data_IF_346066101379
#
_entry.id   IF_346066101379
#
_cell.length_a   1.000
_cell.length_b   1.000
_cell.length_c   1.000
_cell.angle_alpha   90.00
_cell.angle_beta   90.00
_cell.angle_gamma   90.00
#
_symmetry.space_group_name_H-M   'P 1'
#
loop_
_entity.id
_entity.type
_entity.pdbx_description
1 polymer ?
#
# COMPACT_ATOMS: atom_id res chain seq x y z
N UNK A 1 12.70 4.06 11.57
CA UNK A 1 11.42 3.44 10.91
C UNK A 1 11.83 4.91 9.57
N UNK A 2 12.62 4.63 8.53
CA UNK A 2 12.81 4.93 7.69
C UNK A 2 11.64 5.23 6.77
N UNK A 3 11.05 6.18 6.47
CA UNK A 3 9.84 6.95 5.93
C UNK A 3 10.02 6.46 4.43
N UNK A 4 9.16 5.86 4.00
CA UNK A 4 9.07 5.17 2.58
C UNK A 4 9.39 6.88 1.99
N UNK A 5 9.84 6.91 1.26
CA UNK A 5 10.82 7.64 0.33
C UNK A 5 10.31 7.98 -1.16
N UNK A 6 9.05 8.70 -0.99
CA UNK A 6 8.25 9.21 -2.72
C UNK A 6 9.42 9.53 -3.76
N UNK A 7 9.45 9.10 -4.71
CA UNK A 7 10.02 9.73 -5.92
C UNK A 7 9.20 10.07 -7.00
N UNK A 8 9.31 11.40 -7.20
CA UNK A 8 8.31 11.78 -8.13
C UNK A 8 8.98 11.13 -10.12
N UNK A 9 7.77 10.72 -10.38
CA UNK A 9 7.92 10.11 -11.56
C UNK A 9 7.50 11.18 -12.51
N UNK A 10 8.20 11.66 -13.50
CA UNK A 10 7.78 12.80 -14.63
C UNK A 10 7.65 12.33 -15.72
N UNK A 11 6.75 12.50 -16.42
CA UNK A 11 7.01 12.55 -17.90
C UNK A 11 7.14 13.78 -18.21
N UNK A 12 7.57 13.98 -19.20
CA UNK A 12 7.87 15.48 -20.45
C UNK A 12 8.93 16.19 -20.44
N UNK A 13 10.04 16.71 -21.62
CA UNK A 13 10.32 17.67 -21.52
C UNK A 13 10.09 19.24 -21.45
N UNK A 14 10.86 20.27 -21.32
CA UNK A 14 11.30 21.67 -21.18
C UNK A 14 9.67 22.00 -21.12
N UNK A 15 9.22 22.59 -19.90
CA UNK A 15 7.41 22.96 -19.85
C UNK A 15 7.91 24.42 -20.06
N UNK A 16 7.24 24.88 -21.12
CA UNK A 16 7.13 26.46 -21.78
C UNK A 16 7.78 27.68 -21.05
N UNK A 17 7.03 27.37 -19.78
CA UNK A 17 6.27 28.30 -18.87
C UNK A 17 7.56 28.15 -17.62
N UNK A 18 8.04 27.75 -17.21
CA UNK A 18 9.19 27.36 -15.94
C UNK A 18 10.43 26.37 -16.51
N UNK A 19 11.48 26.73 -15.59
CA UNK A 19 12.77 26.65 -15.28
C UNK A 19 12.61 25.58 -14.14
N UNK A 20 12.98 23.86 -14.60
CA UNK A 20 13.40 22.86 -13.41
C UNK A 20 14.38 22.61 -13.38
N UNK A 21 14.69 22.46 -12.07
CA UNK A 21 16.44 22.12 -11.61
C UNK A 21 15.55 21.01 -10.31
N UNK A 22 16.15 19.99 -10.87
CA UNK A 22 16.55 18.58 -9.98
C UNK A 22 17.66 18.18 -9.47
N UNK A 23 18.10 17.98 -7.80
CA UNK A 23 19.14 17.84 -7.43
C UNK A 23 19.32 16.69 -6.46
N UNK A 24 19.91 15.80 -6.84
CA UNK A 24 19.76 14.24 -6.15
C UNK A 24 21.22 14.59 -5.56
N UNK A 25 20.58 14.73 -4.30
CA UNK A 25 22.52 14.86 -3.30
C UNK A 25 23.54 13.69 -2.89
N UNK A 26 24.46 13.96 -3.79
CA UNK A 26 24.97 12.58 -4.31
C UNK A 26 26.74 13.29 -2.89
N UNK A 27 27.70 13.00 -2.99
CA UNK A 27 28.76 13.27 -2.07
C UNK A 27 29.23 14.69 -2.82
N UNK A 28 29.12 14.74 -4.07
CA UNK A 28 29.60 15.93 -4.52
C UNK A 28 29.07 17.07 -4.26
N UNK A 29 27.84 17.20 -4.51
CA UNK A 29 26.74 17.98 -3.78
C UNK A 29 27.26 19.00 -2.36
N UNK A 30 27.31 17.76 -1.33
CA UNK A 30 27.75 17.91 0.04
C UNK A 30 28.98 18.33 0.26
N UNK A 31 29.55 18.06 -0.64
CA UNK A 31 31.51 18.72 -0.53
C UNK A 31 31.04 20.06 -1.65
N UNK A 32 30.46 20.13 -2.07
CA UNK A 32 30.33 21.90 -3.13
C UNK A 32 29.60 22.90 -2.28
N UNK A 33 28.49 22.51 -1.77
CA UNK A 33 27.41 23.28 -1.55
C UNK A 33 27.49 23.40 0.72
N UNK A 34 27.35 24.11 0.91
CA UNK A 34 27.32 24.33 2.54
C UNK A 34 26.57 24.14 3.11
N UNK A 35 25.93 22.45 2.37
CA UNK A 35 24.76 21.81 2.94
C UNK A 35 23.42 22.11 2.62
N UNK A 36 22.98 22.90 3.29
CA UNK A 36 21.26 23.77 3.31
C UNK A 36 21.51 24.80 2.06
N UNK A 37 22.28 25.24 1.46
CA UNK A 37 22.40 26.09 0.34
C UNK A 37 22.31 25.66 -0.85
N UNK A 38 21.43 26.06 -1.76
CA UNK A 38 21.10 25.40 -3.27
C UNK A 38 21.48 26.61 -4.15
N UNK A 39 21.81 26.72 -4.82
CA UNK A 39 22.47 27.34 -6.03
C UNK A 39 21.11 27.06 -7.14
N UNK A 40 20.67 28.36 -7.73
CA UNK A 40 19.57 28.22 -8.70
C UNK A 40 20.38 27.67 -10.17
N UNK A 41 20.06 27.28 -10.80
CA UNK A 41 20.27 27.15 -12.60
C UNK A 41 19.93 28.18 -13.20
N UNK A 42 18.69 29.18 -13.11
CA UNK A 42 18.02 29.92 -13.44
C UNK A 42 18.08 31.18 -12.58
N UNK A 43 18.15 32.58 -12.73
CA UNK A 43 17.87 33.46 -11.61
C UNK A 43 16.49 33.91 -11.39
N UNK A 44 15.79 34.12 -10.45
CA UNK A 44 14.49 34.39 -10.57
C UNK A 44 14.36 36.10 -9.37
N UNK A 45 13.56 36.20 -9.57
CA UNK A 45 13.11 37.82 -9.03
C UNK A 45 12.36 37.46 -7.15
N UNK A 46 13.75 37.71 -6.52
CA UNK A 46 13.39 37.74 -4.90
C UNK A 46 12.22 38.31 -4.56
N UNK A 47 11.13 37.58 -3.77
CA UNK A 47 9.64 38.13 -2.82
C UNK A 47 9.03 37.83 -4.38
N UNK A 48 8.85 37.67 -5.38
CA UNK A 48 7.62 37.24 -6.54
C UNK A 48 6.86 35.76 -6.10
N UNK A 49 7.05 35.40 -5.08
CA UNK A 49 6.65 34.00 -4.97
C UNK A 49 6.96 32.69 -5.84
N UNK A 50 7.49 33.21 -7.31
CA UNK A 50 7.94 32.57 -8.41
C UNK A 50 8.70 31.14 -8.48
N UNK A 51 8.86 30.68 -6.74
CA UNK A 51 9.47 29.16 -6.60
C UNK A 51 8.44 28.35 -6.29
N UNK A 52 8.44 27.23 -6.43
CA UNK A 52 8.41 26.01 -5.99
C UNK A 52 9.48 24.84 -5.67
N UNK A 53 9.80 24.78 -4.35
CA UNK A 53 10.73 24.17 -3.93
C UNK A 53 9.90 22.68 -3.03
N UNK A 54 10.74 21.54 -3.78
CA UNK A 54 9.82 20.52 -2.92
C UNK A 54 11.62 19.41 -2.20
N UNK A 55 11.24 18.95 -1.05
CA UNK A 55 12.07 18.14 -0.41
C UNK A 55 11.86 16.76 -0.24
N UNK A 56 12.47 15.93 -0.92
CA UNK A 56 11.59 14.49 -0.80
C UNK A 56 9.93 14.24 -1.16
N UNK A 57 9.85 15.02 -2.61
CA UNK A 57 8.30 15.19 -2.73
C UNK A 57 7.75 15.75 -1.58
N UNK A 58 7.84 16.38 -0.67
CA UNK A 58 7.01 17.18 0.13
C UNK A 58 7.51 19.02 -0.16
N UNK A 59 6.37 19.65 -0.78
CA UNK A 59 6.10 20.81 -1.13
C UNK A 59 6.81 21.95 0.27
N UNK A 60 7.94 22.78 0.14
CA UNK A 60 8.47 23.67 1.41
C UNK A 60 7.77 24.92 1.03
N UNK A 61 7.53 25.61 1.97
CA UNK A 61 6.82 26.75 2.44
C UNK A 61 8.17 28.17 2.54
N UNK A 62 7.93 29.05 1.37
CA UNK A 62 9.01 30.46 2.22
C UNK A 62 8.60 30.87 3.17
N UNK A 63 9.47 30.93 4.23
CA UNK A 63 9.47 31.37 5.30
C UNK A 63 9.21 30.32 6.37
N UNK A 64 9.74 29.47 6.12
CA UNK A 64 9.36 28.41 7.03
C UNK A 64 9.97 26.86 6.75
N UNK A 65 10.08 26.91 5.34
CA UNK A 65 10.71 25.48 4.58
C UNK A 65 12.05 26.13 3.91
N UNK A 66 11.99 27.06 2.86
CA UNK A 66 13.25 27.52 2.76
C UNK A 66 13.22 29.22 2.81
N UNK A 67 14.58 29.63 2.63
CA UNK A 67 14.46 31.25 2.53
C UNK A 67 15.24 31.84 1.42
N UNK A 68 15.05 32.39 0.54
CA UNK A 68 15.39 33.51 -0.25
C UNK A 68 16.72 34.50 0.16
N UNK A 69 17.95 33.84 -0.51
CA UNK A 69 18.91 34.78 0.04
C UNK A 69 19.30 35.63 -1.12
N UNK A 70 19.62 35.17 -2.13
CA UNK A 70 19.80 36.37 -3.35
C UNK A 70 18.92 35.74 -4.75
N UNK A 71 18.80 36.23 -5.39
CA UNK A 71 18.41 35.82 -7.27
C UNK A 71 18.70 34.34 -7.29
N UNK A 72 19.98 34.43 -7.23
CA UNK A 72 20.61 32.73 -7.44
C UNK A 72 20.64 31.67 -6.47
N UNK A 73 20.28 32.04 -5.19
CA UNK A 73 20.27 30.98 -4.01
C UNK A 73 19.10 30.93 -2.96
N UNK A 74 19.01 30.30 -2.67
CA UNK A 74 17.98 30.24 -1.42
C UNK A 74 18.53 28.69 -0.49
N UNK A 75 18.22 29.30 0.49
CA UNK A 75 18.08 27.75 2.03
C UNK A 75 17.35 27.13 2.26
N UNK A 76 17.08 26.05 2.29
CA UNK A 76 16.60 25.10 3.01
C UNK A 76 16.31 25.17 4.27
N UNK A 77 14.86 25.43 4.87
CA UNK A 77 15.21 25.62 6.37
C UNK A 77 13.96 24.09 6.56
N UNK A 78 14.93 22.99 6.93
CA UNK A 78 14.19 21.77 7.24
C UNK A 78 13.49 21.50 8.81
N UNK A 79 14.16 22.75 9.56
CA UNK A 79 13.90 22.17 10.75
C UNK A 79 15.28 22.07 11.75
N UNK A 80 15.08 21.54 13.32
CA UNK A 80 15.80 21.16 13.80
C UNK A 80 15.05 19.48 14.53
N UNK A 81 16.01 18.90 14.86
CA UNK A 81 15.67 17.71 15.31
C UNK A 81 15.17 17.82 16.71
N UNK A 82 13.62 17.14 16.98
CA UNK A 82 13.31 16.76 18.09
C UNK A 82 13.59 16.61 19.37
N UNK A 83 13.07 16.41 20.70
CA UNK A 83 13.91 16.62 22.05
C UNK A 83 13.87 14.94 22.32
N UNK A 84 13.29 13.98 21.22
CA UNK A 84 13.76 12.80 21.68
C UNK A 84 14.56 12.20 20.73
N UNK A 85 15.01 12.96 19.74
CA UNK A 85 16.45 12.83 19.02
C UNK A 85 17.61 12.82 19.54
N UNK A 86 18.45 11.97 18.84
CA UNK A 86 19.82 11.99 19.25
C UNK A 86 20.48 12.82 18.81
N UNK A 87 20.13 13.64 17.72
CA UNK A 87 20.90 14.93 17.41
C UNK A 87 19.86 16.02 17.94
N UNK A 88 19.06 16.44 18.78
CA UNK A 88 18.28 17.17 19.35
C UNK A 88 18.95 18.68 19.54
N UNK A 89 17.82 19.22 19.09
CA UNK A 89 18.55 20.77 18.56
C UNK A 89 19.59 21.53 17.41
N UNK A 90 19.92 19.88 17.04
CA UNK A 90 20.88 20.44 15.58
C UNK A 90 19.94 20.08 14.50
N UNK A 91 19.95 21.42 13.36
CA UNK A 91 19.62 21.48 12.42
C UNK A 91 19.33 20.09 11.65
N UNK A 92 18.48 19.90 10.75
CA UNK A 92 18.13 18.89 9.93
C UNK A 92 18.80 18.69 8.72
N UNK A 93 20.34 18.03 8.30
CA UNK A 93 21.05 18.16 7.52
C UNK A 93 20.71 17.05 6.22
N UNK A 94 21.28 17.42 4.96
CA UNK A 94 20.57 16.33 3.78
C UNK A 94 21.51 15.30 4.07
N UNK A 95 20.94 14.23 3.15
CA UNK A 95 21.21 13.01 3.15
C UNK A 95 21.49 12.66 1.71
N UNK A 96 22.92 11.60 1.25
CA UNK A 96 22.81 11.07 0.09
C UNK A 96 21.90 10.28 -0.19
N UNK A 97 20.96 11.01 -1.17
CA UNK A 97 19.48 10.05 -2.16
C UNK A 97 18.86 10.75 -1.56
N UNK A 98 18.93 12.06 -0.51
CA UNK A 98 17.61 13.56 -0.97
C UNK A 98 17.31 13.79 -2.09
N UNK A 99 16.33 13.73 -2.62
CA UNK A 99 15.67 14.80 -3.78
C UNK A 99 14.95 15.59 -3.36
N UNK A 100 15.83 17.12 -4.10
CA UNK A 100 15.44 18.32 -4.07
C UNK A 100 15.58 18.61 -5.14
N UNK A 101 13.64 19.70 -5.72
CA UNK A 101 13.40 19.62 -7.22
C UNK A 101 12.73 21.03 -6.67
N UNK A 102 13.21 21.96 -8.01
CA UNK A 102 13.02 23.15 -7.79
C UNK A 102 12.50 23.65 -8.77
N UNK A 103 11.22 24.18 -9.17
CA UNK A 103 10.63 25.15 -9.87
C UNK A 103 10.71 26.39 -10.03
N UNK A 104 11.13 27.45 -11.07
CA UNK A 104 11.19 28.77 -11.35
C UNK A 104 10.42 29.08 -12.47
N UNK A 105 9.33 29.69 -11.94
CA UNK A 105 8.44 30.55 -13.26
C UNK A 105 9.35 31.58 -13.93
N UNK A 106 9.33 31.69 -15.69
CA UNK A 106 9.84 32.65 -16.08
C UNK A 106 9.03 34.02 -15.53
N UNK A 107 9.72 34.71 -15.33
CA UNK A 107 9.56 36.59 -15.05
C UNK A 107 8.57 37.09 -16.28
N UNK A 108 8.71 37.03 -17.66
CA UNK A 108 7.80 37.34 -18.51
C UNK A 108 6.40 37.15 -18.67
N UNK A 109 5.99 35.91 -17.76
CA UNK A 109 4.82 35.64 -17.44
C UNK A 109 4.27 36.43 -16.22
N UNK A 110 4.62 36.82 -15.56
CA UNK A 110 3.66 38.42 -14.54
C UNK A 110 3.53 39.47 -15.06
N UNK A 111 4.18 39.63 -16.82
CA UNK A 111 4.16 40.83 -17.39
C UNK A 111 3.10 40.73 -18.32
N UNK A 112 2.51 39.46 -18.91
CA UNK A 112 1.51 39.20 -19.79
C UNK A 112 0.08 39.28 -18.90
N UNK A 113 0.17 39.26 -17.48
CA UNK A 113 -0.94 39.19 -16.75
C UNK A 113 -1.45 38.24 -16.53
N UNK A 114 -0.58 37.19 -16.13
CA UNK A 114 -0.97 35.70 -15.81
C UNK A 114 -0.49 35.79 -14.01
N UNK A 115 -1.93 35.77 -13.37
CA UNK A 115 -1.54 35.25 -11.95
C UNK A 115 -0.71 33.71 -12.05
N UNK A 116 0.09 33.74 -11.38
CA UNK A 116 1.03 32.40 -11.02
C UNK A 116 -0.27 31.31 -9.97
N UNK A 117 -1.12 32.08 -9.39
CA UNK A 117 -1.45 31.36 -8.50
C UNK A 117 -2.82 30.51 -9.09
N UNK A 118 -2.98 31.05 -10.69
CA UNK A 118 -4.13 30.60 -11.47
C UNK A 118 -3.69 29.21 -11.74
N UNK A 119 -2.62 29.20 -12.19
CA UNK A 119 -1.48 28.02 -12.53
C UNK A 119 -1.51 26.85 -11.59
N UNK A 120 -1.23 27.35 -10.13
CA UNK A 120 -1.20 26.26 -9.54
C UNK A 120 -2.38 26.29 -9.14
N UNK A 121 -3.67 26.99 -8.61
CA UNK A 121 -4.80 25.87 -9.04
C UNK A 121 -5.17 25.52 -9.71
N UNK A 122 -5.07 25.60 -11.25
CA UNK A 122 -4.95 24.44 -12.18
C UNK A 122 -4.39 23.24 -12.01
N UNK A 123 -3.05 23.17 -12.13
CA UNK A 123 -2.20 22.27 -11.48
C UNK A 123 -2.60 21.14 -10.36
N UNK A 124 -3.38 21.85 -9.13
CA UNK A 124 -3.84 21.38 -7.72
C UNK A 124 -4.93 20.51 -8.40
N UNK A 125 -5.94 21.34 -9.26
CA UNK A 125 -7.31 21.01 -9.32
C UNK A 125 -6.94 19.39 -10.65
N UNK A 126 -6.00 19.44 -11.52
CA UNK A 126 -5.52 18.43 -12.17
C UNK A 126 -5.06 17.33 -11.41
N UNK A 127 -4.52 17.62 -10.38
CA UNK A 127 -4.07 16.58 -9.01
C UNK A 127 -5.18 16.01 -8.38
N UNK A 128 -6.26 16.88 -8.25
CA UNK A 128 -7.32 16.47 -7.46
C UNK A 128 -7.90 15.87 -8.18
N UNK A 129 -8.08 15.84 -10.07
CA UNK A 129 -8.78 15.14 -11.08
C UNK A 129 -8.29 13.77 -10.98
N UNK A 130 -7.19 13.71 -11.17
CA UNK A 130 -6.53 12.36 -11.37
C UNK A 130 -6.14 11.80 -9.90
N UNK A 131 -6.02 12.15 -8.93
CA UNK A 131 -6.67 11.51 -7.87
C UNK A 131 -7.54 11.26 -7.44
N UNK A 132 -8.87 11.67 -7.95
CA UNK A 132 -10.30 11.46 -7.88
C UNK A 132 -10.63 10.47 -9.05
N UNK A 133 -9.97 10.29 -10.41
CA UNK A 133 -9.86 9.37 -11.13
C UNK A 133 -10.03 7.82 -11.16
N UNK A 134 -10.57 6.92 -10.88
CA UNK A 134 -11.16 5.35 -10.33
C UNK A 134 -9.94 4.85 -11.57
N UNK A 135 -9.15 4.29 -11.07
CA UNK A 135 -8.21 3.40 -11.93
C UNK A 135 -9.00 1.92 -12.39
N UNK A 136 -8.65 1.70 -13.79
CA UNK A 136 -9.23 0.31 -13.97
C UNK A 136 -9.56 -0.94 -13.09
N UNK A 137 -9.30 -0.78 -12.36
CA UNK A 137 -8.91 -1.65 -10.89
C UNK A 137 -9.75 -1.71 -10.08
N UNK A 138 -10.02 0.09 -9.83
CA UNK A 138 -10.74 0.27 -8.62
C UNK A 138 -12.11 -0.08 -8.65
N UNK A 139 -12.35 -0.51 -7.46
CA UNK A 139 -14.16 -0.79 -7.27
C UNK A 139 -14.57 0.57 -6.84
N UNK A 140 -15.71 0.63 -7.75
CA UNK A 140 -16.39 1.81 -7.69
C UNK A 140 -17.52 2.26 -6.12
N UNK A 141 -17.69 2.70 -5.28
CA UNK A 141 -18.36 2.99 -3.96
C UNK A 141 -19.29 3.84 -4.08
N UNK A 142 -20.39 3.36 -3.61
CA UNK A 142 -21.62 4.65 -4.45
C UNK A 142 -21.96 5.44 -2.98
N UNK A 143 -21.36 5.20 -1.96
CA UNK A 143 -21.03 5.83 -0.30
C UNK A 143 -19.74 5.75 -0.21
N UNK A 144 -19.40 6.86 0.80
CA UNK A 144 -18.12 7.25 1.43
C UNK A 144 -18.07 6.18 2.24
N UNK A 145 -19.20 5.82 3.24
CA UNK A 145 -18.73 4.99 4.08
C UNK A 145 -19.11 3.79 3.45
N UNK A 146 -19.45 3.40 2.53
CA UNK A 146 -19.15 1.87 1.97
C UNK A 146 -17.61 1.53 1.66
N UNK A 147 -16.82 2.93 1.47
CA UNK A 147 -15.72 2.56 0.83
C UNK A 147 -14.71 2.81 2.39
N UNK A 148 -15.36 3.12 3.41
CA UNK A 148 -14.50 3.42 4.65
C UNK A 148 -14.29 2.01 5.28
N UNK A 149 -15.45 1.36 4.94
CA UNK A 149 -15.93 -0.28 5.68
C UNK A 149 -15.01 -0.83 4.71
N UNK A 150 -14.80 -0.81 3.32
CA UNK A 150 -13.48 -1.78 2.64
C UNK A 150 -12.03 -1.51 2.47
N UNK A 151 -12.09 -0.08 3.12
CA UNK A 151 -10.62 0.36 3.89
C UNK A 151 -10.23 -0.54 5.60
N UNK A 152 -11.48 -0.53 5.83
CA UNK A 152 -10.92 -0.95 7.31
C UNK A 152 -10.98 -2.41 7.08
N UNK A 153 -11.58 -3.40 6.41
CA UNK A 153 -12.14 -4.28 6.50
C UNK A 153 -10.63 -4.81 5.71
N UNK A 154 -10.28 -4.31 4.73
CA UNK A 154 -8.62 -4.56 4.22
C UNK A 154 -7.40 -4.22 4.62
N UNK A 155 -7.85 -3.26 6.02
CA UNK A 155 -6.62 -3.10 6.91
C UNK A 155 -6.67 -4.31 8.40
N UNK A 156 -7.65 -4.93 8.63
CA UNK A 156 -8.04 -5.63 9.46
C UNK A 156 -8.16 -7.25 9.36
N UNK A 157 -7.84 -7.76 7.87
CA UNK A 157 -8.25 -9.26 7.12
C UNK A 157 -6.70 -9.91 7.75
N UNK A 158 -6.62 -10.71 7.93
CA UNK A 158 -5.69 -12.08 8.45
C UNK A 158 -5.95 -13.29 7.58
N UNK A 159 -5.26 -14.09 7.19
CA UNK A 159 -5.71 -15.26 7.00
C UNK A 159 -4.80 -16.34 7.59
N UNK A 160 -5.34 -17.65 7.78
CA UNK A 160 -4.32 -18.79 7.93
C UNK A 160 -4.39 -19.79 6.72
N UNK A 161 -3.51 -20.34 6.26
CA UNK A 161 -3.36 -20.98 5.08
C UNK A 161 -3.10 -22.53 5.31
N UNK A 162 -3.54 -22.82 4.75
CA UNK A 162 -3.28 -24.73 4.68
C UNK A 162 -2.88 -25.17 3.50
N UNK A 163 -1.50 -25.65 3.34
CA UNK A 163 -1.08 -26.29 2.24
C UNK A 163 -1.29 -28.21 2.28
N UNK A 164 -1.57 -28.79 1.19
CA UNK A 164 -1.43 -30.54 0.78
C UNK A 164 -0.69 -30.16 -0.47
N UNK A 165 0.50 -30.39 -0.67
CA UNK A 165 1.30 -30.83 -1.94
C UNK A 165 0.65 -31.91 -3.02
N UNK A 166 0.05 -32.69 -1.84
CA UNK A 166 -0.74 -34.05 -2.35
C UNK A 166 -2.05 -34.27 -1.70
N UNK A 167 -3.27 -34.12 -2.53
CA UNK A 167 -4.26 -34.25 -2.37
C UNK A 167 -4.65 -35.41 -2.14
N UNK A 168 -5.33 -35.95 -0.96
CA UNK A 168 -5.53 -37.52 -0.33
C UNK A 168 -7.18 -37.73 0.38
N UNK A 169 -7.63 -38.22 0.09
CA UNK A 169 -9.08 -38.57 0.83
C UNK A 169 -8.88 -38.86 2.36
N UNK A 170 -9.45 -38.08 3.34
CA UNK A 170 -9.79 -38.20 4.87
C UNK A 170 -9.08 -36.67 5.38
N UNK A 171 -8.69 -36.91 6.75
CA UNK A 171 -8.59 -35.87 7.36
C UNK A 171 -6.96 -35.51 7.22
N UNK A 172 -6.82 -34.29 7.56
CA UNK A 172 -4.96 -34.03 7.23
C UNK A 172 -4.36 -34.34 8.54
N UNK A 173 -3.04 -35.12 8.16
CA UNK A 173 -1.74 -35.49 9.03
C UNK A 173 -1.37 -34.17 10.37
N UNK A 174 -2.04 -33.69 10.12
CA UNK A 174 -1.60 -31.71 10.90
C UNK A 174 -2.95 -30.99 10.97
N UNK A 175 -2.57 -30.05 12.22
CA UNK A 175 -3.39 -29.08 12.46
C UNK A 175 -2.80 -28.04 12.74
N UNK A 176 -3.37 -26.91 12.43
CA UNK A 176 -2.65 -25.47 12.46
C UNK A 176 -3.47 -24.38 13.52
N UNK A 177 -2.48 -24.31 14.66
CA UNK A 177 -3.15 -23.21 15.17
C UNK A 177 -3.55 -21.78 15.21
N UNK A 178 -4.91 -21.20 15.55
CA UNK A 178 -4.80 -19.66 15.16
C UNK A 178 -3.84 -18.54 15.81
N UNK A 179 -3.28 -18.07 15.29
CA UNK A 179 -2.41 -17.00 15.98
C UNK A 179 -2.86 -16.00 16.44
N UNK A 180 -4.51 -15.08 15.73
CA UNK A 180 -5.19 -14.39 16.48
C UNK A 180 -6.56 -14.79 16.46
N UNK A 181 -7.32 -13.94 17.50
CA UNK A 181 -9.32 -14.16 17.39
C UNK A 181 -9.68 -13.08 16.54
N UNK A 182 -10.86 -13.86 16.18
CA UNK A 182 -11.79 -12.76 15.25
C UNK A 182 -12.83 -13.88 15.02
N UNK A 183 -13.09 -12.86 13.16
CA UNK A 183 -14.19 -13.86 13.06
C UNK A 183 -14.03 -14.28 10.86
N UNK A 184 -14.46 -15.48 10.75
CA UNK A 184 -13.99 -15.70 9.72
C UNK A 184 -14.97 -15.04 8.93
N UNK A 185 -14.49 -14.14 7.52
CA UNK A 185 -15.60 -13.36 6.69
C UNK A 185 -15.72 -14.82 5.77
N UNK A 186 -14.63 -15.51 4.98
CA UNK A 186 -14.60 -16.42 3.74
C UNK A 186 -13.81 -17.24 3.98
N UNK A 187 -13.77 -18.63 3.47
CA UNK A 187 -12.75 -19.57 2.96
C UNK A 187 -13.22 -19.99 1.43
N UNK A 188 -11.55 -20.06 0.97
CA UNK A 188 -11.01 -20.29 -0.04
C UNK A 188 -10.58 -21.18 -0.68
N UNK A 189 -10.31 -21.67 -1.89
CA UNK A 189 -9.69 -23.04 -2.06
C UNK A 189 -9.26 -23.23 -3.57
N UNK A 190 -7.56 -23.58 -3.25
CA UNK A 190 -6.93 -23.40 -4.75
C UNK A 190 -6.34 -24.85 -4.96
N UNK A 191 -6.45 -25.06 -6.53
CA UNK A 191 -5.49 -26.15 -6.64
C UNK A 191 -4.38 -25.83 -7.45
N UNK A 192 -3.35 -26.64 -7.45
CA UNK A 192 -1.89 -26.44 -8.26
C UNK A 192 -2.30 -26.86 -9.60
N UNK A 193 -3.40 -28.48 -9.72
CA UNK A 193 -3.46 -28.98 -10.95
C UNK A 193 -4.65 -29.33 -10.62
N UNK A 194 -5.88 -28.80 -11.52
CA UNK A 194 -7.16 -28.89 -11.94
C UNK A 194 -7.67 -30.68 -11.42
N UNK A 195 -8.15 -30.96 -11.21
CA UNK A 195 -9.08 -32.55 -11.14
C UNK A 195 -9.75 -32.61 -12.48
N UNK A 196 -10.66 -33.96 -12.70
CA UNK A 196 -10.89 -34.29 -13.98
C UNK A 196 -12.27 -34.32 -13.19
N UNK A 197 -12.59 -34.45 -11.85
CA UNK A 197 -13.35 -34.38 -11.10
C UNK A 197 -13.79 -33.48 -9.94
N UNK A 198 -15.00 -33.28 -9.73
CA UNK A 198 -15.08 -31.94 -8.24
C UNK A 198 -13.73 -32.38 -7.16
N UNK A 199 -13.45 -31.78 -6.43
CA UNK A 199 -12.94 -32.13 -5.05
C UNK A 199 -13.58 -31.17 -3.96
N UNK A 200 -13.90 -32.14 -2.76
CA UNK A 200 -14.71 -30.99 -2.02
C UNK A 200 -14.15 -31.50 -0.42
N UNK A 201 -14.14 -30.25 -0.11
CA UNK A 201 -13.50 -30.07 0.96
C UNK A 201 -13.59 -29.47 2.15
N UNK A 202 -13.65 -29.99 3.54
CA UNK A 202 -14.03 -29.28 4.48
C UNK A 202 -13.26 -28.77 5.44
N UNK A 203 -13.38 -27.52 6.29
CA UNK A 203 -12.64 -26.46 7.24
C UNK A 203 -13.16 -27.18 8.59
N UNK A 204 -12.36 -27.71 9.31
CA UNK A 204 -12.70 -28.76 11.02
C UNK A 204 -12.32 -27.66 11.67
N UNK A 205 -12.88 -27.30 12.81
CA UNK A 205 -11.76 -26.14 13.59
C UNK A 205 -12.36 -27.65 14.93
N UNK A 206 -11.37 -27.33 15.97
CA UNK A 206 -11.35 -27.82 17.54
C UNK A 206 -10.86 -26.52 18.42
N UNK A 207 -11.96 -26.34 18.89
CA UNK A 207 -11.82 -25.21 20.02
C UNK A 207 -10.50 -25.85 21.14
N UNK A 208 -9.55 -24.41 21.95
CA UNK A 208 -9.12 -24.61 22.18
C UNK A 208 -9.12 -25.27 23.98
N UNK A 209 -10.22 -25.23 23.58
CA UNK A 209 -10.52 -26.09 25.81
C UNK A 209 -10.82 -27.80 25.48
N UNK A 210 -10.99 -28.32 24.00
CA UNK A 210 -11.21 -29.20 23.83
C UNK A 210 -9.78 -30.21 23.41
N UNK A 211 -8.87 -29.31 23.43
CA UNK A 211 -7.45 -29.57 22.67
C UNK A 211 -7.23 -31.39 23.03
N UNK A 212 -7.26 -31.52 24.43
CA UNK A 212 -6.81 -33.21 25.01
C UNK A 212 -7.73 -34.16 24.66
N UNK A 213 -8.80 -33.75 24.27
CA UNK A 213 -10.04 -34.71 23.60
C UNK A 213 -10.55 -33.82 22.63
N UNK A 214 -9.74 -33.75 21.63
CA UNK A 214 -10.15 -33.21 20.26
C UNK A 214 -11.17 -33.67 19.43
N UNK A 215 -12.92 -32.54 19.66
CA UNK A 215 -13.55 -32.57 18.71
C UNK A 215 -13.71 -31.49 17.78
N UNK A 216 -13.53 -32.14 16.80
CA UNK A 216 -13.90 -31.69 15.26
C UNK A 216 -14.98 -30.82 14.53
N UNK A 217 -15.35 -29.93 14.62
CA UNK A 217 -16.70 -29.14 14.02
C UNK A 217 -16.30 -28.41 12.49
N UNK A 218 -16.99 -28.65 11.69
CA UNK A 218 -16.92 -28.28 10.11
C UNK A 218 -17.57 -26.76 10.41
N UNK A 219 -16.53 -26.05 9.72
CA UNK A 219 -17.19 -24.24 9.85
C UNK A 219 -18.08 -23.76 9.10
N UNK A 220 -18.23 -24.74 8.16
CA UNK A 220 -18.71 -24.45 6.64
C UNK A 220 -20.45 -25.02 7.05
N UNK A 221 -21.21 -24.34 6.59
CA UNK A 221 -22.70 -24.73 6.30
C UNK A 221 -22.74 -25.32 4.53
N UNK A 222 -21.79 -25.31 4.06
CA UNK A 222 -21.79 -25.07 2.62
C UNK A 222 -19.99 -25.60 2.33
N UNK A 223 -19.99 -26.85 2.02
CA UNK A 223 -18.65 -27.03 1.34
C UNK A 223 -17.87 -26.68 0.68
N UNK A 224 -16.53 -26.81 0.66
CA UNK A 224 -15.70 -26.35 -0.45
C UNK A 224 -15.76 -27.00 -2.12
N UNK A 225 -16.44 -26.92 -2.84
CA UNK A 225 -16.39 -27.44 -3.94
C UNK A 225 -15.57 -26.93 -5.22
N UNK A 226 -14.22 -27.59 -5.46
CA UNK A 226 -13.94 -27.38 -6.80
C UNK A 226 -14.15 -28.03 -7.86
N UNK A 227 -15.10 -27.65 -8.83
CA UNK A 227 -15.49 -28.53 -9.58
C UNK A 227 -14.47 -28.91 -10.95
N UNK A 228 -14.66 -30.06 -11.13
CA UNK A 228 -13.81 -30.35 -12.57
C UNK A 228 -13.34 -29.96 -13.56
N UNK A 229 -12.01 -29.36 -13.81
CA UNK A 229 -11.47 -28.73 -14.62
C UNK A 229 -11.08 -26.89 -14.33
N UNK A 230 -11.93 -27.28 -13.49
CA UNK A 230 -11.08 -25.85 -12.57
C UNK A 230 -10.48 -25.92 -11.74
N UNK A 231 -9.76 -24.34 -11.42
CA UNK A 231 -8.43 -24.50 -10.39
C UNK A 231 -8.87 -23.67 -8.92
N UNK A 232 -9.73 -22.99 -8.64
CA UNK A 232 -10.29 -22.27 -7.84
C UNK A 232 -11.92 -22.19 -7.40
N UNK A 233 -11.68 -22.51 -5.58
CA UNK A 233 -13.17 -22.56 -5.64
C UNK A 233 -14.26 -21.28 -5.78
N UNK A 234 -13.52 -20.22 -5.93
CA UNK A 234 -14.43 -18.81 -6.17
C UNK A 234 -14.71 -19.08 -7.67
N UNK A 235 -14.87 -19.88 -8.39
CA UNK A 235 -15.51 -19.87 -9.51
C UNK A 235 -16.42 -21.26 -9.60
N UNK A 236 -17.00 -21.74 -8.43
CA UNK A 236 -18.02 -22.96 -8.45
C UNK A 236 -18.91 -21.69 -8.43
N UNK A 237 -20.45 -22.73 -8.80
CA UNK A 237 -21.25 -22.45 -8.77
C UNK A 237 -21.74 -22.66 -7.62
N UNK A 238 -21.72 -23.32 -6.84
CA UNK A 238 -21.61 -23.40 -5.01
C UNK A 238 -20.74 -23.11 -4.54
N UNK A 239 -21.37 -21.68 -4.20
CA UNK A 239 -19.74 -20.77 -3.22
C UNK A 239 -19.64 -21.31 -1.66
N UNK A 240 -19.02 -21.46 -0.91
CA UNK A 240 -18.82 -22.06 0.64
C UNK A 240 -19.37 -21.03 1.17
N UNK A 241 -20.39 -21.54 2.51
CA UNK A 241 -20.90 -20.76 3.21
C UNK A 241 -20.52 -20.81 4.84
N UNK A 242 -19.95 -20.06 5.35
CA UNK A 242 -19.49 -20.44 7.01
C UNK A 242 -20.64 -20.16 7.66
N UNK A 243 -20.65 -21.09 8.29
CA UNK A 243 -21.89 -21.17 9.56
C UNK A 243 -21.11 -21.01 11.09
N UNK A 244 -19.76 -21.39 11.10
CA UNK A 244 -19.31 -20.99 12.38
C UNK A 244 -18.01 -20.20 12.36
N UNK A 245 -18.70 -18.90 12.72
CA UNK A 245 -17.66 -17.83 12.73
C UNK A 245 -16.44 -17.21 13.61
N UNK A 246 -16.85 -17.34 14.76
CA UNK A 246 -16.01 -17.05 15.41
C UNK A 246 -14.66 -17.75 15.47
N UNK A 247 -13.38 -17.39 16.23
CA UNK A 247 -12.07 -17.56 15.93
C UNK A 247 -11.75 -17.24 17.16
N UNK A 248 -11.42 -18.13 18.11
CA UNK A 248 -10.17 -17.62 19.17
C UNK A 248 -8.64 -17.94 18.94
N UNK A 249 -7.74 -17.19 20.12
CA UNK A 249 -6.33 -17.22 19.27
C UNK A 249 -6.00 -19.06 20.04
N UNK A 250 -5.14 -20.23 19.66
CA UNK A 250 -5.13 -21.32 19.47
C UNK A 250 -6.16 -22.35 19.01
N UNK A 251 -7.40 -21.94 18.68
CA UNK A 251 -7.81 -22.67 18.30
C UNK A 251 -7.61 -23.47 16.94
N UNK A 252 -7.60 -24.49 17.19
CA UNK A 252 -7.20 -25.50 16.30
C UNK A 252 -7.42 -25.58 14.47
N UNK A 253 -6.99 -25.53 13.27
CA UNK A 253 -7.83 -26.03 12.24
C UNK A 253 -6.81 -27.14 11.35
N UNK A 254 -8.28 -27.87 10.51
CA UNK A 254 -7.68 -28.98 9.83
C UNK A 254 -8.72 -29.42 8.56
N UNK A 255 -7.72 -30.00 7.69
CA UNK A 255 -8.71 -29.93 6.52
C UNK A 255 -9.51 -31.38 6.63
N UNK A 256 -10.60 -31.97 5.88
CA UNK A 256 -11.45 -33.12 5.65
C UNK A 256 -11.74 -33.06 3.91
N UNK A 257 -10.59 -33.84 3.46
CA UNK A 257 -11.05 -34.20 2.18
C UNK A 257 -12.06 -35.50 1.57
N UNK A 258 -13.32 -35.20 1.39
CA UNK A 258 -14.67 -35.99 1.25
C UNK A 258 -14.91 -36.67 -0.03
N UNK A 259 -14.03 -35.32 -1.18
CA UNK A 259 -13.80 -36.14 -2.32
C UNK A 259 -12.62 -35.33 -3.42
N UNK A 260 -11.84 -36.19 -3.62
CA UNK A 260 -10.84 -35.63 -4.67
C UNK A 260 -11.12 -36.34 -6.19
N UNK A 261 -10.71 -35.16 -6.94
CA UNK A 261 -10.49 -34.80 -7.97
C UNK A 261 -9.77 -35.79 -8.85
N UNK A 262 -9.88 -36.58 -9.47
CA UNK A 262 -8.55 -37.38 -10.77
C UNK A 262 -7.59 -36.82 -10.65
N UNK A 263 -6.39 -36.60 -10.69
CA UNK A 263 -5.64 -36.01 -11.12
C UNK A 263 -5.09 -34.16 -10.16
N UNK A 264 -6.06 -33.95 -9.09
CA UNK A 264 -6.13 -32.91 -7.99
C UNK A 264 -5.02 -33.18 -7.82
N UNK A 265 -4.04 -31.95 -7.56
CA UNK A 265 -2.97 -31.85 -6.88
C UNK A 265 -2.72 -30.09 -6.25
N UNK A 266 -1.71 -30.44 -5.05
CA UNK A 266 -1.84 -28.91 -4.80
C UNK A 266 -2.72 -28.19 -4.24
N UNK A 267 -3.25 -28.38 -3.57
CA UNK A 267 -4.51 -27.92 -2.29
C UNK A 267 -4.12 -26.82 -1.50
N UNK A 268 -4.30 -25.60 -1.72
CA UNK A 268 -4.42 -24.48 -0.43
C UNK A 268 -5.64 -23.93 -0.43
N UNK A 269 -5.80 -24.00 1.14
CA UNK A 269 -7.56 -23.28 1.49
C UNK A 269 -6.59 -22.16 2.45
N UNK A 270 -7.50 -21.24 1.98
CA UNK A 270 -7.47 -20.14 2.76
C UNK A 270 -8.22 -19.81 3.70
N UNK A 271 -8.52 -19.42 4.85
CA UNK A 271 -9.71 -19.05 5.87
C UNK A 271 -8.91 -17.87 6.21
N UNK A 272 -9.95 -16.48 5.72
CA UNK A 272 -9.74 -15.28 5.98
C UNK A 272 -10.80 -14.71 7.17
N UNK A 273 -10.00 -14.34 8.22
CA UNK A 273 -10.82 -13.67 9.48
C UNK A 273 -10.49 -12.18 9.64
N UNK A 274 -11.58 -11.85 9.96
CA UNK A 274 -11.85 -10.37 10.23
C UNK A 274 -11.14 -10.18 12.10
N UNK A 275 -10.21 -9.17 12.22
CA UNK A 275 -9.76 -9.36 13.56
C UNK A 275 -9.82 -8.06 14.20
#
# INVERSE_FOLDING_TARGET
MAGTKMRLQRYGGEVTHRHEQEIIVDQNFLDTNNGLYITLTHPYVMGSNMLDVYYNGQRLSEGGGYEEIDPNTIRLDLGVYPPIHKQAGQPVPLFIGDEIYITAWKAEYLQSGGNIDTLRFLALEEEIIEARKFNPTDTPFNRLDDRLDYIQDRATLRAIVLVLPKVKLGTTDFDVPAPFSGKVSHVLAKLGTAGTEDTVVKVERCITANLENPTWTNILSTDITIEAGNRASKSSQQQPVVSVTDVSVNDSYRLYVDKVGAGAKGLVVEIVIYT
#
